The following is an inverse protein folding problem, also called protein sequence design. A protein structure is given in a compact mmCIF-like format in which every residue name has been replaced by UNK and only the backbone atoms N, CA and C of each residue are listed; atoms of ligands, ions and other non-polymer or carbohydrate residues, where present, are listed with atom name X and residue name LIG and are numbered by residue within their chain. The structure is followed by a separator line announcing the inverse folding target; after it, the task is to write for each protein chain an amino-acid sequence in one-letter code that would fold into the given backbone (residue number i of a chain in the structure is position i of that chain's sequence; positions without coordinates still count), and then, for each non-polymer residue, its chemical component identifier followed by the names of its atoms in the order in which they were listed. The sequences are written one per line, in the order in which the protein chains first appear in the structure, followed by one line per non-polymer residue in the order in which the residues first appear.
data_IF_971840056814
#
_entry.id   IF_971840056814
#
_cell.length_a   1.000
_cell.length_b   1.000
_cell.length_c   1.000
_cell.angle_alpha   90.00
_cell.angle_beta   90.00
_cell.angle_gamma   90.00
#
_symmetry.space_group_name_H-M   'P 1'
#
loop_
_entity.id
_entity.type
_entity.pdbx_description
1 polymer ?
#
# COMPACT_ATOMS: atom_id res chain seq x y z
N UNK A 1 -5.78 28.98 4.11
CA UNK A 1 -5.97 27.69 4.01
C UNK A 1 -6.14 26.82 2.99
N UNK A 2 -4.96 26.35 2.59
CA UNK A 2 -5.38 25.70 1.20
C UNK A 2 -5.62 23.96 1.22
N UNK A 3 -6.46 23.69 0.63
CA UNK A 3 -6.76 21.63 0.73
C UNK A 3 -6.45 21.29 -0.40
N UNK A 4 -5.32 19.88 0.44
CA UNK A 4 -4.16 19.47 -0.64
C UNK A 4 -5.19 17.85 -0.82
N UNK A 5 -5.08 17.32 -2.14
CA UNK A 5 -5.11 15.85 -1.57
C UNK A 5 -3.81 14.93 -1.77
N UNK A 6 -4.04 13.74 -1.31
CA UNK A 6 -2.69 13.40 -1.49
C UNK A 6 -3.19 11.54 -0.82
N UNK A 7 -3.44 10.98 -2.66
CA UNK A 7 -4.13 9.22 -1.88
C UNK A 7 -2.20 8.80 -2.25
N UNK A 8 -1.70 9.19 -2.23
CA UNK A 8 0.09 8.35 -2.02
C UNK A 8 0.96 9.65 -2.21
N UNK A 9 1.93 8.43 -1.81
CA UNK A 9 3.51 9.38 -1.35
C UNK A 9 4.16 10.28 -3.13
N UNK A 10 3.51 10.14 -4.02
CA UNK A 10 4.37 10.35 -5.24
C UNK A 10 3.68 11.48 -5.16
N UNK A 11 2.13 11.87 -4.92
CA UNK A 11 1.00 12.36 -5.16
C UNK A 11 1.30 13.80 -3.91
N UNK A 12 1.63 13.23 -2.51
CA UNK A 12 2.11 13.93 -1.39
C UNK A 12 3.22 14.86 -1.71
N UNK A 13 4.67 14.13 -2.33
CA UNK A 13 5.62 14.78 -2.73
C UNK A 13 5.47 15.69 -3.77
N UNK A 14 4.66 15.38 -4.75
CA UNK A 14 4.67 16.74 -5.88
C UNK A 14 4.07 17.98 -5.02
N UNK A 15 2.97 17.38 -3.81
CA UNK A 15 2.67 18.74 -3.72
C UNK A 15 2.85 19.72 -2.29
N UNK A 16 3.67 18.78 -1.19
CA UNK A 16 4.86 19.59 -0.70
C UNK A 16 5.70 20.09 -1.90
N UNK A 17 6.53 20.03 -2.16
CA UNK A 17 7.32 20.55 -3.17
C UNK A 17 7.07 21.57 -3.86
N UNK A 18 5.84 22.00 -4.21
CA UNK A 18 4.94 23.14 -5.05
C UNK A 18 4.35 23.68 -3.92
N UNK A 19 4.20 23.41 -2.10
CA UNK A 19 4.01 24.52 -1.14
C UNK A 19 4.89 25.13 -0.51
N UNK A 20 5.97 24.43 -0.55
CA UNK A 20 7.83 24.68 -0.21
C UNK A 20 8.31 25.78 -1.46
N UNK A 21 7.97 25.70 -2.58
CA UNK A 21 8.79 26.49 -3.43
C UNK A 21 8.06 27.94 -3.59
N UNK A 22 7.07 27.64 -3.18
CA UNK A 22 5.87 29.30 -3.19
C UNK A 22 6.89 30.06 -2.85
N UNK A 23 6.31 31.64 -2.85
CA UNK A 23 7.23 32.56 -2.37
C UNK A 23 7.41 32.91 -1.27
N UNK A 24 6.01 32.92 -0.43
CA UNK A 24 5.99 32.77 1.06
C UNK A 24 5.59 31.36 1.80
N UNK A 25 6.64 30.45 1.23
CA UNK A 25 6.98 29.07 2.08
C UNK A 25 5.49 28.33 3.01
N UNK A 26 4.81 28.09 2.36
CA UNK A 26 3.37 27.76 2.93
C UNK A 26 3.62 26.84 4.27
N UNK A 27 3.33 28.24 5.63
CA UNK A 27 3.07 27.65 6.51
C UNK A 27 2.04 25.95 6.72
N UNK A 28 2.75 25.01 8.01
CA UNK A 28 1.75 23.76 7.95
C UNK A 28 0.49 24.22 8.51
N UNK A 29 0.46 25.33 9.40
CA UNK A 29 -1.15 25.42 9.99
C UNK A 29 -1.92 25.87 8.79
N UNK A 30 -1.38 26.77 7.51
CA UNK A 30 -2.28 27.23 6.58
C UNK A 30 -2.74 25.74 5.17
N UNK A 31 -2.02 24.70 5.64
CA UNK A 31 -2.24 23.16 4.29
C UNK A 31 -2.97 22.34 5.13
N UNK A 32 -4.36 22.04 4.99
CA UNK A 32 -5.22 20.76 5.30
C UNK A 32 -4.70 19.58 4.39
N UNK A 33 -4.53 18.04 4.62
CA UNK A 33 -4.70 17.32 4.10
C UNK A 33 -5.96 16.29 4.17
N UNK A 34 -5.90 16.02 2.83
CA UNK A 34 -7.38 15.29 3.09
C UNK A 34 -7.13 13.77 1.84
N UNK A 35 -7.19 12.84 1.99
CA UNK A 35 -7.46 11.33 1.24
C UNK A 35 -8.33 11.17 0.22
N UNK A 36 -9.36 11.83 0.52
CA UNK A 36 -10.84 11.89 -0.33
C UNK A 36 -10.46 12.49 -1.65
N UNK A 37 -10.83 11.78 -2.67
CA UNK A 37 -11.41 13.15 -3.76
C UNK A 37 -12.80 13.29 -3.70
N UNK A 38 -13.28 13.98 -2.69
CA UNK A 38 -14.57 14.96 -2.73
C UNK A 38 -14.23 15.44 -3.86
N UNK A 39 -15.88 15.11 -4.33
CA UNK A 39 -15.87 16.40 -5.82
C UNK A 39 -16.35 18.21 -4.96
N UNK A 40 -14.08 18.39 -5.11
CA UNK A 40 -14.29 19.46 -4.43
C UNK A 40 -14.19 20.33 -5.79
N UNK A 41 -14.56 20.94 -6.27
CA UNK A 41 -14.71 22.29 -7.67
C UNK A 41 -14.20 21.70 -8.83
N UNK A 42 -14.29 21.52 -9.63
CA UNK A 42 -13.91 22.04 -11.39
C UNK A 42 -13.35 23.64 -11.09
N UNK A 43 -13.00 24.19 -10.55
CA UNK A 43 -12.52 25.39 -10.07
C UNK A 43 -10.86 25.38 -9.53
N UNK A 44 -10.44 25.53 -10.53
CA UNK A 44 -8.36 25.67 -10.38
C UNK A 44 -8.39 24.20 -10.76
N UNK A 45 -7.78 23.89 -12.17
CA UNK A 45 -6.94 23.62 -12.88
C UNK A 45 -6.26 23.90 -12.40
N UNK A 46 -5.53 23.57 -11.22
CA UNK A 46 -4.14 24.25 -10.87
C UNK A 46 -2.78 24.01 -11.85
N UNK A 47 -2.65 25.00 -12.90
CA UNK A 47 -1.35 24.45 -14.10
C UNK A 47 0.03 23.37 -13.28
N UNK A 48 0.00 22.56 -14.02
CA UNK A 48 1.79 21.88 -13.67
C UNK A 48 2.10 22.84 -13.37
N UNK A 49 2.51 23.93 -12.89
CA UNK A 49 3.24 25.00 -12.72
C UNK A 49 4.78 23.95 -11.73
N UNK A 50 5.75 23.96 -12.92
CA UNK A 50 7.28 23.24 -12.58
C UNK A 50 7.80 24.27 -11.89
N UNK A 51 7.66 24.19 -10.85
CA UNK A 51 8.36 24.81 -9.80
C UNK A 51 9.54 24.19 -9.47
N UNK A 52 10.68 24.35 -10.35
CA UNK A 52 12.34 23.63 -9.91
C UNK A 52 12.44 24.19 -8.78
N UNK A 53 11.46 24.17 -7.93
CA UNK A 53 13.09 25.15 -6.23
C UNK A 53 13.79 24.09 -5.50
N UNK A 54 15.32 24.52 -6.06
CA UNK A 54 16.21 23.83 -5.58
C UNK A 54 16.32 23.88 -4.02
N UNK A 55 15.75 23.13 -3.41
CA UNK A 55 15.44 22.81 -1.88
C UNK A 55 16.19 21.46 -2.17
N UNK A 56 17.05 20.82 -0.78
CA UNK A 56 17.39 19.63 -0.86
C UNK A 56 16.98 18.92 0.38
N UNK A 57 16.27 18.40 0.40
CA UNK A 57 15.61 17.46 0.99
C UNK A 57 16.71 16.26 2.28
N UNK A 58 16.73 16.21 3.14
CA UNK A 58 17.91 15.35 3.81
C UNK A 58 17.62 13.57 3.22
N UNK A 59 18.52 12.44 3.04
CA UNK A 59 17.91 11.85 2.58
C UNK A 59 17.12 10.38 3.50
N UNK A 60 17.61 10.58 4.68
CA UNK A 60 16.86 10.04 6.38
C UNK A 60 15.25 10.70 6.19
N UNK A 61 15.04 11.77 6.12
CA UNK A 61 14.36 12.12 5.98
C UNK A 61 13.29 11.49 4.38
N UNK A 62 13.64 11.09 3.34
CA UNK A 62 12.92 10.66 2.39
C UNK A 62 12.71 9.41 2.51
N UNK A 63 13.80 8.71 3.12
CA UNK A 63 13.59 7.05 3.14
C UNK A 63 12.41 6.96 4.47
N UNK A 64 12.29 7.72 5.58
CA UNK A 64 11.51 7.96 6.82
C UNK A 64 9.82 8.00 6.06
N UNK A 65 9.45 9.08 5.11
CA UNK A 65 8.83 9.85 4.35
C UNK A 65 7.44 8.87 3.54
N UNK A 66 8.52 7.65 3.26
CA UNK A 66 8.37 6.68 1.73
C UNK A 66 7.82 5.53 2.62
N UNK A 67 8.29 5.36 4.46
CA UNK A 67 7.77 4.30 4.87
C UNK A 67 6.34 4.81 5.50
N UNK A 68 6.30 5.83 6.44
CA UNK A 68 5.01 6.54 6.72
C UNK A 68 3.96 6.55 5.98
N UNK A 69 4.41 7.18 4.72
CA UNK A 69 3.28 6.99 3.58
C UNK A 69 2.17 6.02 3.15
N UNK A 70 3.01 5.05 3.98
CA UNK A 70 2.34 3.31 4.15
C UNK A 70 1.20 3.33 5.40
N UNK A 71 1.28 4.12 6.18
CA UNK A 71 0.55 4.01 7.21
C UNK A 71 -0.91 4.26 7.37
N UNK A 72 -1.57 3.63 7.69
CA UNK A 72 -3.05 4.09 7.33
C UNK A 72 -3.53 4.95 8.65
N UNK A 73 -3.13 6.01 8.45
CA UNK A 73 -3.31 7.07 9.97
C UNK A 73 -3.52 8.43 8.54
N UNK A 74 -4.65 9.37 8.56
CA UNK A 74 -4.62 9.99 7.94
C UNK A 74 -3.81 11.67 8.40
N UNK A 75 -3.54 11.50 9.46
CA UNK A 75 -2.50 12.45 9.65
C UNK A 75 -1.17 12.33 9.33
N UNK A 76 -0.49 11.35 8.83
CA UNK A 76 0.62 11.38 8.10
C UNK A 76 1.01 12.33 7.29
N UNK A 77 0.44 12.63 6.53
CA UNK A 77 0.60 13.86 5.44
C UNK A 77 0.82 14.96 5.41
N UNK A 78 -0.13 15.63 6.64
CA UNK A 78 0.17 16.72 7.18
C UNK A 78 1.34 16.68 8.63
N UNK A 79 1.67 15.02 9.26
CA UNK A 79 3.15 15.21 9.72
C UNK A 79 4.42 15.35 8.93
N UNK A 80 4.32 14.50 8.19
CA UNK A 80 5.48 14.72 7.35
C UNK A 80 5.51 16.02 6.42
N UNK A 81 4.86 16.70 6.17
CA UNK A 81 4.48 18.11 5.65
C UNK A 81 5.24 19.26 6.79
N UNK A 82 4.85 19.24 7.79
CA UNK A 82 5.16 19.95 9.07
C UNK A 82 6.90 19.91 9.88
N UNK A 83 7.40 18.34 9.54
CA UNK A 83 8.74 18.24 9.90
C UNK A 83 9.41 18.31 8.50
N UNK A 84 8.85 18.45 7.28
CA UNK A 84 9.43 18.42 6.02
C UNK A 84 10.09 20.32 6.41
N UNK A 85 8.99 21.16 6.38
CA UNK A 85 8.89 22.40 6.58
C UNK A 85 10.07 23.20 7.73
N UNK A 86 10.11 22.24 8.90
CA UNK A 86 10.36 22.39 10.39
C UNK A 86 12.33 22.42 9.62
N UNK A 87 12.42 21.27 9.06
CA UNK A 87 13.91 21.12 8.62
C UNK A 87 14.35 21.64 7.42
N UNK A 88 13.61 22.39 6.84
CA UNK A 88 14.12 23.75 5.86
C UNK A 88 13.81 24.89 6.14
N UNK A 89 13.33 25.19 7.40
CA UNK A 89 13.13 26.85 7.76
C UNK A 89 13.96 26.66 9.80
N UNK A 90 15.27 26.00 9.28
CA UNK A 90 16.33 25.90 10.34
C UNK A 90 17.05 24.96 11.85
N UNK A 91 15.62 24.17 11.66
CA UNK A 91 15.72 22.51 12.42
C UNK A 91 16.93 21.60 11.39
N UNK A 92 17.94 21.54 11.02
CA UNK A 92 18.56 21.01 10.38
C UNK A 92 18.91 19.31 10.96
N UNK A 93 18.80 19.41 11.98
CA UNK A 93 18.87 18.08 12.86
C UNK A 93 18.12 17.88 13.20
N UNK A 94 16.51 17.97 12.93
CA UNK A 94 15.05 17.41 13.90
C UNK A 94 15.10 16.27 13.42
N UNK A 95 15.36 15.41 12.87
CA UNK A 95 15.50 14.05 12.75
C UNK A 95 16.27 13.30 13.88
N UNK A 96 17.50 14.09 14.27
CA UNK A 96 18.43 13.33 15.58
C UNK A 96 17.67 13.49 16.58
N UNK A 97 16.66 14.36 16.59
CA UNK A 97 15.71 14.71 18.10
C UNK A 97 14.98 13.60 18.85
N UNK A 98 15.01 12.82 18.97
CA UNK A 98 13.96 11.78 19.36
C UNK A 98 13.21 11.95 20.38
N UNK A 99 13.70 13.36 21.04
CA UNK A 99 12.51 13.37 22.26
C UNK A 99 11.56 14.67 21.74
N UNK A 100 11.82 14.75 20.16
CA UNK A 100 10.45 16.20 19.90
C UNK A 100 9.37 15.33 19.34
N UNK A 101 8.23 15.57 19.57
CA UNK A 101 7.14 14.78 19.53
C UNK A 101 6.64 14.29 18.32
N UNK A 102 6.98 15.48 17.26
CA UNK A 102 6.55 14.74 15.63
C UNK A 102 7.37 13.82 15.04
N UNK A 103 8.74 14.18 15.04
CA UNK A 103 9.68 13.11 15.26
C UNK A 103 9.62 11.78 16.01
N UNK A 104 9.21 11.78 17.08
CA UNK A 104 8.70 10.52 17.58
C UNK A 104 7.43 9.73 17.28
N UNK A 105 6.81 10.87 17.06
CA UNK A 105 5.43 10.18 16.45
C UNK A 105 5.39 9.47 14.89
N UNK A 106 6.43 10.15 13.94
CA UNK A 106 6.92 9.37 12.65
C UNK A 106 7.64 8.29 13.26
N UNK A 107 8.18 8.29 13.68
CA UNK A 107 9.20 7.00 14.21
C UNK A 107 8.20 5.45 14.54
N UNK A 108 7.27 6.30 15.28
CA UNK A 108 6.26 5.34 16.25
C UNK A 108 5.44 4.58 14.62
N UNK A 109 4.70 5.72 13.73
CA UNK A 109 4.34 5.17 12.68
C UNK A 109 5.21 4.67 11.77
N UNK A 110 6.33 4.59 11.35
CA UNK A 110 7.64 3.80 10.96
C UNK A 110 7.83 2.06 11.59
N UNK A 111 7.62 2.48 13.07
CA UNK A 111 7.43 0.97 13.72
C UNK A 111 6.12 -0.06 13.37
N UNK A 112 5.27 0.71 13.85
CA UNK A 112 3.91 -0.25 13.06
C UNK A 112 4.24 -0.49 11.74
N UNK A 113 4.40 0.00 10.65
CA UNK A 113 4.70 -0.25 9.48
C UNK A 113 5.34 -1.51 9.21
N UNK A 114 6.89 -1.43 9.17
CA UNK A 114 7.95 -1.75 9.64
C UNK A 114 7.32 -3.59 10.43
N UNK A 115 6.33 -3.30 11.83
CA UNK A 115 6.44 -4.72 12.00
C UNK A 115 5.07 -5.10 11.16
N UNK A 116 4.19 -4.14 11.01
CA UNK A 116 3.85 -4.91 9.74
C UNK A 116 4.09 -5.83 8.65
N UNK A 117 5.16 -4.97 7.71
CA UNK A 117 5.97 -5.80 6.80
C UNK A 117 6.67 -6.79 7.38
N UNK A 118 7.12 -6.93 8.67
CA UNK A 118 7.81 -7.96 9.31
C UNK A 118 6.73 -9.21 9.61
N UNK A 119 5.28 -9.18 9.92
CA UNK A 119 4.30 -10.00 10.39
C UNK A 119 4.05 -10.42 8.95
N UNK A 120 3.86 -9.73 8.31
CA UNK A 120 3.44 -10.30 6.40
C UNK A 120 4.58 -11.10 5.86
N UNK A 121 6.26 -10.95 6.35
CA UNK A 121 6.88 -11.76 5.90
C UNK A 121 7.36 -13.02 6.45
N UNK A 122 7.15 -13.16 8.07
CA UNK A 122 7.93 -13.79 9.10
C UNK A 122 6.01 -14.66 9.57
N UNK A 123 4.82 -14.54 9.71
CA UNK A 123 4.28 -14.96 9.80
C UNK A 123 2.76 -15.03 8.92
N UNK A 124 2.79 -14.39 7.74
CA UNK A 124 1.67 -14.92 6.47
C UNK A 124 2.47 -16.70 6.74
N UNK A 125 1.41 -17.21 6.91
CA UNK A 125 1.41 -18.80 6.82
C UNK A 125 0.38 -18.98 5.87
N UNK A 126 0.74 -19.56 4.93
CA UNK A 126 -0.48 -19.99 4.31
C UNK A 126 -1.31 -21.75 4.77
N UNK A 127 -2.13 -21.68 5.72
CA UNK A 127 -2.82 -22.67 6.18
C UNK A 127 -3.39 -23.06 5.13
N UNK A 128 -3.69 -24.45 4.25
CA UNK A 128 -4.63 -25.18 3.99
C UNK A 128 -5.57 -25.89 5.64
N UNK A 129 -6.53 -24.81 5.21
CA UNK A 129 -8.01 -25.42 6.38
C UNK A 129 -7.89 -26.58 6.60
N UNK A 130 -8.34 -27.55 7.70
CA UNK A 130 -8.68 -28.58 7.73
C UNK A 130 -10.35 -28.57 8.40
N UNK A 131 -11.06 -29.49 8.07
CA UNK A 131 -12.71 -29.30 8.35
C UNK A 131 -13.14 -30.93 8.60
N UNK A 132 -12.98 -30.89 10.03
CA UNK A 132 -13.53 -32.46 10.92
C UNK A 132 -12.71 -33.34 10.26
N UNK A 133 -11.88 -34.00 10.39
CA UNK A 133 -11.28 -34.62 11.26
C UNK A 133 -10.29 -35.51 10.66
N UNK A 134 -9.42 -35.88 11.79
CA UNK A 134 -7.97 -36.65 11.83
C UNK A 134 -7.48 -37.17 10.83
N UNK A 135 -5.93 -37.36 10.59
CA UNK A 135 -4.76 -37.35 10.53
C UNK A 135 -3.45 -37.33 9.76
N UNK A 136 -2.69 -36.96 10.27
CA UNK A 136 -1.15 -36.91 9.81
C UNK A 136 -0.31 -37.59 8.39
N UNK A 137 -0.33 -36.86 7.67
CA UNK A 137 0.69 -36.98 6.47
C UNK A 137 1.02 -34.76 6.13
N UNK A 138 1.52 -34.61 4.91
CA UNK A 138 1.17 -33.39 4.57
C UNK A 138 0.06 -33.05 3.37
N UNK A 139 -1.40 -33.32 3.89
CA UNK A 139 -2.54 -33.85 3.26
C UNK A 139 -2.93 -32.63 2.70
N UNK A 140 -3.68 -32.56 1.58
CA UNK A 140 -4.80 -32.10 0.83
C UNK A 140 -5.19 -30.15 0.80
N UNK A 141 -6.10 -29.81 0.77
CA UNK A 141 -6.90 -29.33 1.43
C UNK A 141 -8.34 -29.51 2.52
N UNK A 142 -8.45 -28.52 3.00
CA UNK A 142 -9.39 -28.70 3.94
C UNK A 142 -10.97 -29.17 3.35
N UNK A 143 -11.48 -29.99 3.75
CA UNK A 143 -12.77 -29.99 3.36
C UNK A 143 -13.78 -28.64 3.41
N UNK A 144 -13.61 -27.55 4.33
CA UNK A 144 -13.84 -26.64 4.54
C UNK A 144 -13.30 -25.42 3.13
N UNK A 145 -12.41 -25.05 2.80
CA UNK A 145 -11.85 -24.06 1.93
C UNK A 145 -12.58 -24.18 0.70
N UNK A 146 -13.48 -22.83 0.86
CA UNK A 146 -14.70 -22.55 -0.15
C UNK A 146 -13.52 -21.77 -1.06
N UNK A 147 -12.66 -20.66 -0.73
CA UNK A 147 -11.77 -20.31 -1.49
C UNK A 147 -10.49 -20.54 -1.42
N UNK A 148 -9.76 -20.92 -2.68
CA UNK A 148 -8.39 -20.54 -2.46
C UNK A 148 -7.23 -19.53 -3.80
N UNK A 149 -6.90 -18.83 -2.77
CA UNK A 149 -6.37 -17.46 -4.04
C UNK A 149 -4.35 -18.05 -3.95
N UNK A 150 -4.07 -18.24 -5.35
CA UNK A 150 -2.53 -18.48 -5.53
C UNK A 150 -2.06 -16.93 -5.85
N UNK A 151 -0.47 -16.56 -4.75
CA UNK A 151 0.09 -15.44 -5.03
C UNK A 151 0.85 -15.77 -6.22
N UNK A 152 0.40 -14.99 -7.95
CA UNK A 152 1.81 -15.64 -8.60
C UNK A 152 1.77 -17.08 -9.35
N UNK A 153 2.56 -16.99 -10.45
CA UNK A 153 2.80 -18.09 -10.92
C UNK A 153 3.55 -19.52 -10.39
N UNK A 154 4.21 -19.34 -9.20
CA UNK A 154 4.99 -20.63 -8.71
C UNK A 154 4.01 -21.46 -7.67
N UNK A 155 3.25 -20.38 -7.06
CA UNK A 155 2.07 -20.99 -5.98
C UNK A 155 0.42 -21.56 -7.09
N UNK A 156 0.54 -20.79 -8.27
CA UNK A 156 -0.42 -21.31 -9.17
C UNK A 156 -0.51 -22.49 -10.01
N UNK A 157 1.06 -22.94 -10.44
CA UNK A 157 1.52 -23.85 -10.61
C UNK A 157 1.76 -24.99 -10.40
N UNK A 158 1.48 -25.24 -8.39
CA UNK A 158 2.16 -25.96 -7.80
C UNK A 158 0.29 -26.63 -7.65
N UNK A 159 -0.45 -26.04 -8.10
CA UNK A 159 -2.46 -26.30 -7.97
C UNK A 159 -2.86 -26.58 -9.09
N UNK A 160 -2.65 -25.77 -9.95
CA UNK A 160 -3.36 -25.51 -11.29
C UNK A 160 -2.10 -26.45 -12.44
N UNK A 161 -1.18 -27.34 -12.08
CA UNK A 161 0.09 -27.40 -13.39
C UNK A 161 0.94 -26.45 -13.54
N UNK A 162 1.62 -27.22 -14.60
CA UNK A 162 2.77 -26.82 -15.20
C UNK A 162 2.74 -25.46 -16.45
N UNK A 163 1.37 -25.89 -16.93
CA UNK A 163 0.92 -25.08 -17.70
C UNK A 163 0.11 -23.64 -17.57
N UNK A 164 0.07 -24.03 -16.17
CA UNK A 164 -0.31 -22.31 -16.06
C UNK A 164 0.13 -21.48 -16.17
N UNK A 165 0.00 -19.95 -17.11
CA UNK A 165 0.57 -19.17 -17.37
C UNK A 165 -0.41 -17.33 -16.67
N UNK A 166 0.08 -17.01 -15.45
CA UNK A 166 0.21 -15.98 -14.73
C UNK A 166 -0.86 -14.89 -15.67
N UNK A 167 0.15 -14.59 -16.97
CA UNK A 167 -0.52 -13.31 -17.87
C UNK A 167 -1.44 -13.34 -18.56
N UNK A 168 -2.04 -15.09 -18.61
CA UNK A 168 -3.06 -15.11 -19.02
C UNK A 168 -4.84 -15.92 -18.49
N UNK A 169 -4.08 -16.57 -17.17
CA UNK A 169 -5.06 -17.44 -16.83
C UNK A 169 -5.32 -16.82 -15.23
N UNK A 170 -5.31 -15.47 -14.86
CA UNK A 170 -4.82 -15.50 -13.70
C UNK A 170 -6.69 -14.74 -13.61
N UNK A 171 -7.12 -14.27 -12.70
CA UNK A 171 -8.90 -13.91 -12.07
C UNK A 171 -9.94 -15.27 -12.37
N UNK A 172 -9.12 -16.42 -13.40
CA UNK A 172 -10.32 -17.42 -13.77
C UNK A 172 -10.41 -18.13 -12.27
N UNK A 173 -11.52 -18.63 -12.42
CA UNK A 173 -11.99 -19.67 -11.41
C UNK A 173 -11.55 -21.45 -11.84
N UNK A 174 -10.25 -22.14 -11.33
CA UNK A 174 -10.56 -23.19 -11.79
C UNK A 174 -10.57 -24.04 -10.44
N UNK A 175 -11.30 -24.85 -10.90
CA UNK A 175 -11.55 -25.98 -9.51
C UNK A 175 -10.39 -27.10 -9.97
N UNK A 176 -9.83 -27.45 -8.81
CA UNK A 176 -8.65 -27.96 -8.20
C UNK A 176 -8.87 -29.44 -7.06
N UNK A 177 -7.77 -30.32 -6.98
CA UNK A 177 -8.05 -31.26 -5.95
C UNK A 177 -8.09 -30.67 -4.91
N UNK A 178 -7.31 -29.04 -4.87
CA UNK A 178 -7.41 -28.41 -3.33
C UNK A 178 -8.32 -27.62 -3.50
N UNK A 179 -9.52 -27.58 -4.16
CA UNK A 179 -10.13 -26.38 -3.42
C UNK A 179 -11.66 -25.96 -4.85
N UNK A 180 -12.78 -26.45 -4.88
CA UNK A 180 -13.69 -26.06 -6.15
C UNK A 180 -13.50 -24.64 -6.64
N UNK A 181 -13.32 -23.42 -5.56
CA UNK A 181 -12.66 -22.18 -6.03
C UNK A 181 -11.08 -22.06 -5.97
N UNK A 182 -10.70 -22.09 -6.87
CA UNK A 182 -8.93 -21.55 -6.90
C UNK A 182 -8.65 -20.58 -7.79
N UNK A 183 -8.23 -19.46 -7.47
CA UNK A 183 -7.87 -18.88 -8.37
C UNK A 183 -6.49 -18.27 -8.56
N UNK A 184 -5.64 -17.75 -9.90
CA UNK A 184 -4.63 -16.90 -9.03
C UNK A 184 -4.61 -15.64 -9.48
N UNK A 185 -3.72 -14.80 -8.60
CA UNK A 185 -3.60 -13.52 -9.11
C UNK A 185 -1.98 -13.20 -9.16
N UNK A 186 -1.68 -11.64 -9.36
CA UNK A 186 -0.94 -11.08 -9.27
C UNK A 186 0.35 -11.37 -7.90
N UNK A 187 1.14 -11.52 -7.59
CA UNK A 187 2.37 -11.35 -6.73
C UNK A 187 2.35 -10.08 -6.01
N UNK A 188 2.39 -10.02 -4.65
CA UNK A 188 2.75 -8.08 -4.66
C UNK A 188 4.05 -7.88 -5.28
N UNK A 189 4.66 -8.73 -4.85
CA UNK A 189 6.53 -8.18 -5.00
C UNK A 189 6.47 -7.99 -6.78
N UNK A 190 5.91 -8.85 -7.61
CA UNK A 190 5.70 -8.74 -8.71
C UNK A 190 5.51 -7.29 -9.17
N UNK A 191 3.85 -6.63 -8.76
CA UNK A 191 3.98 -5.49 -9.03
C UNK A 191 4.86 -4.37 -8.32
N UNK A 192 5.52 -4.29 -7.39
CA UNK A 192 6.86 -3.68 -6.75
C UNK A 192 7.07 -3.67 -7.73
N UNK A 193 7.85 -4.38 -8.36
CA UNK A 193 9.06 -4.16 -9.12
C UNK A 193 8.99 -3.94 -10.67
N UNK A 194 7.26 -3.82 -11.02
CA UNK A 194 6.86 -3.57 -12.02
C UNK A 194 7.29 -1.73 -12.77
N UNK A 195 8.26 -1.69 -13.53
CA UNK A 195 9.13 -0.22 -13.74
C UNK A 195 7.82 0.73 -14.69
N UNK A 196 7.26 -0.15 -15.07
CA UNK A 196 6.32 0.56 -16.29
C UNK A 196 4.73 1.17 -15.19
N UNK A 197 5.02 2.32 -15.08
CA UNK A 197 4.11 2.85 -14.12
C UNK A 197 2.48 2.15 -14.86
N UNK A 198 2.20 2.36 -15.79
CA UNK A 198 0.85 2.22 -16.53
C UNK A 198 0.56 0.49 -16.54
N UNK A 199 1.32 -0.29 -16.43
CA UNK A 199 1.74 -1.85 -16.30
C UNK A 199 1.51 -1.99 -14.59
N UNK A 200 2.39 -0.83 -14.00
CA UNK A 200 2.05 -0.84 -12.93
C UNK A 200 0.55 -1.37 -11.43
N UNK A 201 -0.05 0.27 -12.15
CA UNK A 201 -1.14 0.21 -11.88
C UNK A 201 -2.69 -0.40 -12.49
N UNK A 202 -1.64 -1.19 -13.39
CA UNK A 202 -3.07 -2.05 -14.31
C UNK A 202 -2.66 -3.59 -13.59
N UNK A 203 -1.94 -3.67 -13.23
CA UNK A 203 -1.34 -4.93 -12.40
C UNK A 203 -1.84 -5.07 -10.96
N UNK A 204 -1.76 -3.61 -10.16
CA UNK A 204 -2.22 -3.55 -9.05
C UNK A 204 -4.02 -3.26 -9.02
N UNK A 205 -4.88 -3.09 -9.68
CA UNK A 205 -6.11 -2.76 -9.84
C UNK A 205 -6.24 -4.44 -10.36
N UNK A 206 -6.03 -4.92 -11.02
CA UNK A 206 -5.97 -6.80 -11.28
C UNK A 206 -5.49 -7.17 -10.08
N UNK A 207 -4.89 -7.38 -9.15
CA UNK A 207 -4.72 -7.39 -7.70
C UNK A 207 -5.96 -7.55 -6.93
N UNK A 208 -6.39 -6.12 -7.14
CA UNK A 208 -7.06 -5.82 -6.37
C UNK A 208 -8.51 -5.89 -6.45
N UNK A 209 -9.32 -6.43 -7.46
CA UNK A 209 -10.30 -7.28 -7.94
C UNK A 209 -10.33 -8.32 -8.58
N UNK A 210 -9.20 -9.13 -8.51
CA UNK A 210 -9.14 -10.73 -8.11
C UNK A 210 -9.59 -11.07 -6.43
N UNK A 211 -9.33 -10.19 -5.72
CA UNK A 211 -9.22 -10.16 -4.17
C UNK A 211 -10.34 -9.73 -4.02
N UNK A 212 -11.31 -8.90 -4.60
CA UNK A 212 -12.69 -8.97 -4.55
C UNK A 212 -13.33 -9.42 -4.96
N UNK A 213 -12.98 -10.22 -5.98
CA UNK A 213 -14.25 -11.94 -6.52
C UNK A 213 -14.06 -12.71 -5.29
N UNK A 214 -12.77 -12.94 -5.12
CA UNK A 214 -12.72 -14.09 -4.04
C UNK A 214 -12.85 -13.87 -2.74
N UNK A 215 -13.54 -12.63 -2.30
CA UNK A 215 -14.03 -12.16 -1.06
C UNK A 215 -15.54 -12.01 -1.27
N UNK A 216 -16.37 -12.04 -2.62
CA UNK A 216 -17.35 -12.12 -2.76
C UNK A 216 -18.04 -13.88 -3.04
N UNK A 217 -16.62 -14.66 -3.64
CA UNK A 217 -17.36 -15.67 -3.33
C UNK A 217 -17.19 -16.51 -2.24
N UNK A 218 -17.13 -16.00 -1.14
CA UNK A 218 -16.93 -16.61 0.47
C UNK A 218 -18.71 -16.49 0.91
N UNK A 219 -18.95 -17.54 0.73
CA UNK A 219 -20.41 -17.48 1.52
C UNK A 219 -20.51 -16.75 2.42
N UNK A 220 -22.32 -15.85 2.91
CA UNK A 220 -22.34 -15.30 4.34
C UNK A 220 -22.38 -16.38 5.12
N UNK A 221 -21.60 -15.70 6.19
CA UNK A 221 -21.40 -16.82 7.72
C UNK A 221 -22.79 -16.54 7.66
N UNK A 222 -23.44 -17.77 7.95
CA UNK A 222 -24.65 -17.90 8.22
C UNK A 222 -24.27 -18.60 9.90
N UNK A 223 -24.06 -17.35 10.87
CA UNK A 223 -23.96 -18.21 12.51
C UNK A 223 -25.56 -17.63 13.12
N UNK A 224 -26.01 -18.42 13.42
CA UNK A 224 -27.08 -17.69 14.41
C UNK A 224 -26.50 -18.06 15.92
#
# INVERSE_FOLDING_TARGET
MELVIAGDFDEWRSVARRLIADADHVPPEDVQWSEQRQELSLFEAAETVNHSALFRVPRDFMELAQIVGCHRDPVRWRLLYRVLWRLLHGEKHLLAITTDGDVYTLHRMQKSVTRDIHKMKAFVRFRKVASGAAASTPAAPDAQTEVFVCLGSTSAQALMGRDFRITQDRGNWIETDWCPRTMATWHPAAILRQPDSVRNSQMQQQFIDDLKAARQSLKPNISD
#
